data_IF_885516498678
#
_entry.id   IF_885516498678
#
_cell.length_a   1.000
_cell.length_b   1.000
_cell.length_c   1.000
_cell.angle_alpha   90.00
_cell.angle_beta   90.00
_cell.angle_gamma   90.00
#
_symmetry.space_group_name_H-M   'P 1'
#
loop_
_entity.id
_entity.type
_entity.pdbx_description
1 polymer ?
#
# COMPACT_ATOMS: atom_id res chain seq x y z
N UNK A 1 6.86 -6.06 -12.79
CA UNK A 1 6.12 -5.51 -13.30
C UNK A 1 6.97 -4.08 -12.97
N UNK A 2 7.59 -3.30 -13.48
CA UNK A 2 7.60 -1.38 -13.56
C UNK A 2 7.60 -0.82 -12.38
N UNK A 3 6.02 -1.25 -12.54
CA UNK A 3 4.93 -0.05 -11.05
C UNK A 3 4.88 -0.36 -10.23
N UNK A 4 5.35 -1.62 -9.90
CA UNK A 4 5.45 -2.68 -8.49
C UNK A 4 6.71 -2.22 -7.79
N UNK A 5 7.73 -2.45 -8.83
CA UNK A 5 9.26 -1.97 -7.86
C UNK A 5 9.58 -0.59 -8.31
N UNK A 6 8.68 0.12 -8.88
CA UNK A 6 8.37 1.87 -8.23
C UNK A 6 7.61 2.62 -7.30
N UNK A 7 6.77 1.49 -6.55
CA UNK A 7 6.23 1.45 -5.87
C UNK A 7 7.13 1.17 -4.24
N UNK A 8 7.47 -0.18 -4.60
CA UNK A 8 8.10 -0.99 -3.79
C UNK A 8 9.77 0.31 -3.13
N UNK A 9 10.04 0.66 -3.98
CA UNK A 9 11.40 2.39 -3.78
C UNK A 9 11.11 3.29 -3.13
N UNK A 10 9.53 4.17 -3.47
CA UNK A 10 8.81 4.48 -3.02
C UNK A 10 8.50 4.43 -1.69
N UNK A 11 8.23 3.22 -1.21
CA UNK A 11 7.66 3.05 -0.08
C UNK A 11 9.07 3.11 1.14
N UNK A 12 10.30 2.39 0.31
CA UNK A 12 11.46 1.93 1.01
C UNK A 12 11.94 3.35 1.37
N UNK A 13 11.66 4.64 0.81
CA UNK A 13 12.27 5.93 0.65
C UNK A 13 11.95 6.30 2.01
N UNK A 14 10.23 6.24 2.05
CA UNK A 14 9.78 7.08 3.12
C UNK A 14 9.97 5.88 4.46
N UNK A 15 9.51 4.93 4.47
CA UNK A 15 9.73 4.14 5.79
C UNK A 15 10.85 3.61 6.03
N UNK A 16 11.94 3.44 5.27
CA UNK A 16 13.24 2.84 5.45
C UNK A 16 13.31 1.61 5.02
N UNK A 17 11.59 0.51 5.32
CA UNK A 17 11.78 -0.57 5.03
C UNK A 17 11.67 -1.18 3.72
N UNK A 18 12.21 -2.05 3.50
CA UNK A 18 11.68 -2.64 1.84
C UNK A 18 10.34 -3.58 2.22
N UNK A 19 9.74 -3.38 1.32
CA UNK A 19 8.35 -4.27 1.48
C UNK A 19 8.30 -5.73 0.88
N UNK A 20 7.69 -6.41 1.50
CA UNK A 20 8.04 -8.00 1.11
C UNK A 20 6.60 -8.37 0.32
N UNK A 21 7.14 -8.32 -0.99
CA UNK A 21 6.08 -8.88 -2.04
C UNK A 21 4.94 -10.51 -1.19
N UNK A 22 3.86 -10.15 -1.06
CA UNK A 22 2.83 -11.29 -0.75
C UNK A 22 1.76 -11.37 -1.70
N UNK A 23 1.04 -12.51 -1.81
CA UNK A 23 -0.28 -12.86 -1.51
C UNK A 23 -0.74 -13.71 -0.49
N UNK A 24 -0.16 -13.37 0.76
CA UNK A 24 -0.92 -13.81 2.11
C UNK A 24 -2.08 -13.08 2.49
N UNK A 25 -2.96 -13.75 3.41
CA UNK A 25 -3.85 -12.96 4.41
C UNK A 25 -5.25 -13.63 3.43
N UNK A 26 -6.45 -12.39 3.44
CA UNK A 26 -7.60 -12.24 3.07
C UNK A 26 -7.07 -12.18 1.41
N UNK A 27 -9.34 -11.70 1.35
CA UNK A 27 -9.35 -11.38 -0.34
C UNK A 27 -9.92 -10.21 0.20
N UNK A 28 -9.22 -9.74 -1.29
CA UNK A 28 -9.87 -7.72 -1.79
C UNK A 28 -10.98 -7.84 -2.54
N UNK A 29 -11.35 -6.65 -3.38
CA UNK A 29 -11.98 -6.41 -4.58
C UNK A 29 -10.93 -6.48 -5.62
N UNK A 30 -9.86 -6.41 -5.53
CA UNK A 30 -9.15 -7.00 -6.27
C UNK A 30 -9.11 -8.04 -7.80
N UNK A 31 -9.88 -9.04 -6.75
CA UNK A 31 -10.20 -10.24 -7.60
C UNK A 31 -11.22 -9.74 -8.69
N UNK A 32 -11.83 -8.85 -9.00
CA UNK A 32 -12.77 -8.46 -9.86
C UNK A 32 -12.02 -7.45 -10.32
N UNK A 33 -11.05 -6.20 -10.00
CA UNK A 33 -10.94 -5.04 -10.88
C UNK A 33 -9.48 -5.58 -11.60
N UNK A 34 -9.01 -7.26 -11.43
CA UNK A 34 -7.81 -7.47 -11.77
C UNK A 34 -8.38 -7.85 -13.35
N UNK A 35 -9.35 -7.57 -13.72
CA UNK A 35 -10.21 -8.19 -15.38
C UNK A 35 -9.86 -7.27 -15.90
N UNK A 36 -10.10 -5.30 -15.52
CA UNK A 36 -9.53 -4.49 -16.48
C UNK A 36 -8.58 -3.40 -16.21
N UNK A 37 -7.93 -4.10 -15.24
CA UNK A 37 -6.62 -3.24 -14.76
C UNK A 37 -5.73 -3.88 -13.50
N UNK A 38 -4.49 -3.82 -14.22
CA UNK A 38 -3.13 -4.61 -13.24
C UNK A 38 -3.54 -3.60 -11.83
N UNK A 39 -3.75 -4.96 -10.69
CA UNK A 39 -3.67 -4.26 -9.18
C UNK A 39 -2.23 -4.70 -8.14
N UNK A 40 -2.53 -4.27 -7.52
CA UNK A 40 -1.65 -4.15 -5.97
C UNK A 40 -2.10 -3.30 -5.45
N UNK A 41 -1.94 -3.92 -3.86
CA UNK A 41 -2.09 -4.05 -2.47
C UNK A 41 -0.95 -3.38 -1.80
N UNK A 42 -1.64 -2.07 -1.09
CA UNK A 42 -0.26 -1.44 0.17
C UNK A 42 -1.59 -0.77 1.01
N UNK A 43 -0.74 -0.86 2.25
CA UNK A 43 -1.63 0.09 3.10
C UNK A 43 -1.33 0.30 4.55
N UNK A 44 -2.13 0.68 5.54
CA UNK A 44 -1.70 0.77 7.03
C UNK A 44 -2.02 -0.90 7.68
N UNK A 45 -1.27 -1.05 8.63
CA UNK A 45 -1.29 -2.34 9.43
C UNK A 45 -2.62 -2.31 10.16
N UNK A 46 -3.53 -3.27 9.95
CA UNK A 46 -4.98 -3.53 10.01
C UNK A 46 -4.61 -4.73 11.67
N UNK A 47 -3.89 -4.12 12.51
CA UNK A 47 -3.79 -5.27 14.03
C UNK A 47 -4.97 -5.09 14.51
N UNK A 48 -6.31 -4.10 14.46
CA UNK A 48 -7.44 -3.95 15.22
C UNK A 48 -8.22 -3.51 14.42
N UNK A 49 -8.18 -4.11 12.89
CA UNK A 49 -9.33 -4.51 11.63
C UNK A 49 -10.12 -5.12 12.46
N UNK A 50 -11.65 -4.61 12.50
CA UNK A 50 -12.83 -5.62 12.79
C UNK A 50 -12.89 -5.62 13.93
N UNK A 51 -12.41 -5.33 15.28
CA UNK A 51 -12.55 -5.35 16.50
C UNK A 51 -12.59 -4.10 17.40
N UNK A 52 -13.58 -4.07 18.86
CA UNK A 52 -13.89 -2.92 19.34
C UNK A 52 -12.43 -1.57 19.27
N UNK A 53 -12.25 -0.48 19.71
CA UNK A 53 -11.37 0.51 19.59
C UNK A 53 -10.55 0.15 18.65
N UNK A 54 -11.34 -0.13 17.20
CA UNK A 54 -10.46 -0.37 15.77
C UNK A 54 -9.65 0.72 15.80
N UNK A 55 -8.53 1.26 15.35
CA UNK A 55 -6.97 2.18 15.68
C UNK A 55 -5.66 1.91 15.16
N UNK A 56 -5.71 3.38 14.79
CA UNK A 56 -3.95 3.21 13.64
C UNK A 56 -3.50 4.56 13.97
N UNK A 57 -1.95 4.23 13.93
CA UNK A 57 -1.19 5.47 14.41
C UNK A 57 -0.88 6.39 13.79
N UNK A 58 -1.03 7.65 13.65
CA UNK A 58 -0.98 8.65 13.19
C UNK A 58 0.02 8.84 12.36
N UNK A 59 1.22 8.72 12.87
CA UNK A 59 2.28 8.42 12.25
C UNK A 59 2.30 7.92 10.69
N UNK A 60 1.93 6.17 11.12
CA UNK A 60 1.71 5.72 9.83
C UNK A 60 0.86 6.33 9.06
N UNK A 61 -0.22 6.77 9.39
CA UNK A 61 -1.51 7.69 8.37
C UNK A 61 -0.30 8.48 7.71
N UNK A 62 0.15 9.91 7.98
CA UNK A 62 1.05 10.94 7.59
C UNK A 62 1.98 9.96 6.68
N UNK A 63 2.21 8.61 6.99
CA UNK A 63 3.52 8.26 5.96
C UNK A 63 2.58 7.87 5.15
N UNK A 64 1.56 6.91 4.89
CA UNK A 64 0.99 6.06 3.68
C UNK A 64 0.63 7.97 3.19
N UNK A 65 -0.40 8.42 3.48
CA UNK A 65 -0.76 9.85 2.39
C UNK A 65 0.66 10.13 1.64
N UNK A 66 1.80 10.15 2.52
CA UNK A 66 2.94 11.11 1.64
C UNK A 66 3.34 9.55 0.68
N UNK A 67 3.24 8.28 1.11
CA UNK A 67 3.70 7.34 -0.15
C UNK A 67 2.73 7.59 -1.41
N UNK A 68 1.54 7.75 -1.24
CA UNK A 68 0.56 7.86 -2.23
C UNK A 68 0.54 8.69 -3.10
N UNK A 69 1.14 10.06 -2.75
CA UNK A 69 0.93 10.98 -3.24
C UNK A 69 2.60 11.44 -3.96
N UNK A 70 3.66 10.60 -3.65
CA UNK A 70 4.95 10.13 -4.32
C UNK A 70 4.62 9.66 -5.32
N UNK A 71 4.06 8.57 -5.05
CA UNK A 71 3.20 7.67 -6.02
C UNK A 71 2.38 7.79 -7.65
N UNK A 72 1.89 8.82 -7.33
CA UNK A 72 1.29 9.72 -8.12
C UNK A 72 2.10 10.69 -9.04
N UNK A 73 2.66 11.05 -8.12
CA UNK A 73 3.76 12.41 -8.54
C UNK A 73 5.02 11.59 -9.95
N UNK A 74 5.37 10.29 -9.22
CA UNK A 74 6.06 9.88 -10.08
C UNK A 74 5.78 8.78 -11.39
N UNK A 75 4.33 8.06 -10.95
CA UNK A 75 3.65 7.74 -12.33
C UNK A 75 3.44 8.79 -13.30
N UNK A 76 2.49 10.04 -13.26
CA UNK A 76 2.07 10.57 -14.23
C UNK A 76 3.15 12.01 -14.75
N UNK A 77 4.69 11.53 -13.71
CA UNK A 77 5.60 12.12 -14.79
C UNK A 77 5.65 11.50 -16.00
#
# INVERSE_FOLDING_TARGET
NSTTFMIQNIIKKVTKIKPKLSTTGGTSDARFIREIAPCLEFGLVGKTMHKVDEAVSLNDLKKLSLIYSKVLKNYFK
#
